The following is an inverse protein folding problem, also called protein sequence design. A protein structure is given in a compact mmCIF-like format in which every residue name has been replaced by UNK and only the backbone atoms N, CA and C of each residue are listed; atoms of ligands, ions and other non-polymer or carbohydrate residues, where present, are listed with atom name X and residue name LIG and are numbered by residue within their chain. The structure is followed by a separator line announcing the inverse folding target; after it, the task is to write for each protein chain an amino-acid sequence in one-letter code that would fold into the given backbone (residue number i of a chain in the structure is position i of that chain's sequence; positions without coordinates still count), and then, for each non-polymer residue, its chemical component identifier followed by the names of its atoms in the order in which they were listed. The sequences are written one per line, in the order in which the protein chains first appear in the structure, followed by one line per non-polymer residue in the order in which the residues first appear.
data_IF_099221717205
#
_entry.id   IF_099221717205
#
_cell.length_a   1.000
_cell.length_b   1.000
_cell.length_c   1.000
_cell.angle_alpha   90.00
_cell.angle_beta   90.00
_cell.angle_gamma   90.00
#
_symmetry.space_group_name_H-M   'P 1'
#
loop_
_entity.id
_entity.type
_entity.pdbx_description
1 polymer ?
#
# COMPACT_ATOMS: atom_id res chain seq x y z
N UNK A 1 8.38 -25.73 11.04
CA UNK A 1 7.49 -24.93 11.22
C UNK A 1 7.39 -23.86 10.64
N UNK A 2 7.05 -23.18 9.93
CA UNK A 2 7.09 -22.14 9.22
C UNK A 2 7.11 -20.58 9.61
N UNK A 3 7.88 -20.37 11.04
CA UNK A 3 7.56 -18.79 10.99
C UNK A 3 8.75 -17.75 10.20
N UNK A 4 7.53 -17.24 9.70
CA UNK A 4 8.15 -16.32 8.88
C UNK A 4 8.04 -15.42 9.69
N UNK A 5 9.38 -14.77 9.86
CA UNK A 5 9.34 -13.30 10.86
C UNK A 5 8.77 -12.15 10.33
N UNK A 6 8.38 -11.21 10.95
CA UNK A 6 8.22 -9.84 10.88
C UNK A 6 9.03 -9.12 9.89
N UNK A 7 8.94 -9.01 7.95
CA UNK A 7 9.69 -8.12 7.73
C UNK A 7 8.71 -6.60 7.80
N UNK A 8 9.31 -5.91 8.68
CA UNK A 8 8.66 -4.40 8.40
C UNK A 8 9.12 -3.43 7.35
N UNK A 9 9.91 -4.39 6.28
CA UNK A 9 10.17 -3.80 5.17
C UNK A 9 10.28 -4.68 4.28
N UNK A 10 9.35 -5.12 3.58
CA UNK A 10 9.47 -5.70 1.67
C UNK A 10 9.27 -4.51 1.04
N UNK A 11 10.69 -4.26 0.87
CA UNK A 11 10.65 -4.04 -0.65
C UNK A 11 10.70 -5.06 -1.48
N UNK A 12 9.41 -4.22 -2.29
CA UNK A 12 9.37 -5.36 -3.79
C UNK A 12 10.14 -5.54 -4.79
N UNK A 13 10.71 -6.94 -4.61
CA UNK A 13 12.25 -7.10 -5.15
C UNK A 13 11.87 -6.83 -6.83
N UNK A 14 13.12 -6.19 -7.09
CA UNK A 14 13.66 -5.86 -8.31
C UNK A 14 14.90 -5.64 -7.91
N UNK A 15 16.47 -5.77 -8.28
CA UNK A 15 17.86 -5.44 -7.92
C UNK A 15 18.55 -5.30 -9.28
N UNK A 16 18.19 -4.62 -10.18
CA UNK A 16 18.52 -4.42 -11.47
C UNK A 16 18.94 -2.86 -11.98
N UNK A 17 19.13 -1.93 -10.72
CA UNK A 17 19.29 -0.65 -10.61
C UNK A 17 20.64 -0.39 -10.76
N UNK A 18 21.34 0.32 -10.70
CA UNK A 18 22.63 0.76 -10.64
C UNK A 18 22.56 1.73 -9.50
N UNK A 19 22.85 1.75 -8.44
CA UNK A 19 23.04 2.67 -7.04
C UNK A 19 23.52 4.22 -7.81
N UNK A 20 22.88 5.02 -8.03
CA UNK A 20 23.81 6.53 -7.88
C UNK A 20 24.63 6.78 -6.86
N UNK A 21 25.75 6.88 -6.71
CA UNK A 21 26.26 7.47 -5.47
C UNK A 21 26.50 8.58 -5.37
N UNK A 22 25.96 9.62 -6.72
CA UNK A 22 26.22 10.76 -6.25
C UNK A 22 25.59 11.73 -6.32
N UNK A 23 24.07 11.21 -5.98
CA UNK A 23 22.89 11.79 -6.27
C UNK A 23 22.41 12.77 -7.52
N UNK A 24 22.86 12.38 -8.97
CA UNK A 24 22.87 13.14 -9.92
C UNK A 24 21.12 13.14 -10.27
N UNK A 25 20.61 11.75 -9.89
CA UNK A 25 19.09 11.54 -10.10
C UNK A 25 18.26 11.90 -9.48
N UNK A 26 18.09 12.75 -8.29
CA UNK A 26 17.33 13.44 -7.56
C UNK A 26 16.56 12.56 -6.76
N UNK A 27 15.92 13.48 -5.94
CA UNK A 27 14.50 13.02 -5.10
C UNK A 27 13.30 13.19 -5.38
N UNK A 28 12.40 12.03 -5.19
CA UNK A 28 11.17 12.09 -4.91
C UNK A 28 10.46 12.77 -3.82
N UNK A 29 9.23 13.45 -3.86
CA UNK A 29 8.85 13.93 -2.40
C UNK A 29 8.43 13.26 -1.10
N UNK A 30 8.77 12.01 -1.61
CA UNK A 30 9.28 11.12 -0.36
C UNK A 30 10.68 10.66 0.46
N UNK A 31 11.78 11.34 -0.68
CA UNK A 31 13.12 11.66 0.06
C UNK A 31 14.04 10.42 -0.68
N UNK A 32 13.20 9.94 -1.96
CA UNK A 32 13.43 8.36 -2.39
C UNK A 32 14.16 8.61 -3.97
N UNK A 33 15.37 7.91 -4.20
CA UNK A 33 15.47 8.29 -5.77
C UNK A 33 14.90 8.36 -6.82
N UNK A 34 14.75 9.09 -7.17
CA UNK A 34 13.59 9.54 -8.72
C UNK A 34 13.87 8.30 -9.84
N UNK A 35 15.36 7.35 -10.23
CA UNK A 35 15.28 6.47 -10.73
C UNK A 35 15.17 4.95 -10.51
N UNK A 36 15.10 5.06 -8.79
CA UNK A 36 14.50 4.03 -8.12
C UNK A 36 12.62 3.25 -8.55
N UNK A 37 12.43 1.86 -9.43
CA UNK A 37 11.12 1.53 -9.29
C UNK A 37 10.68 0.85 -7.78
N UNK A 38 11.43 0.71 -7.16
CA UNK A 38 11.07 0.64 -5.65
C UNK A 38 10.14 1.32 -5.13
N UNK A 39 9.18 0.78 -4.19
CA UNK A 39 8.07 1.85 -3.20
C UNK A 39 8.10 1.15 -1.98
N UNK A 40 7.80 2.25 -1.10
CA UNK A 40 7.23 1.42 0.18
C UNK A 40 6.13 1.24 0.73
N UNK A 41 5.83 0.16 1.52
CA UNK A 41 4.78 -0.66 1.92
C UNK A 41 4.59 -0.43 3.67
N UNK A 42 3.19 0.19 3.69
CA UNK A 42 2.91 0.12 5.73
C UNK A 42 2.58 -1.29 5.87
N UNK A 43 1.71 -1.44 5.41
CA UNK A 43 0.47 -3.06 5.49
C UNK A 43 -0.08 -3.49 3.91
N UNK A 44 0.38 -4.82 3.43
CA UNK A 44 -0.53 -5.18 2.09
C UNK A 44 -1.29 -6.15 3.13
N UNK A 45 -2.45 -5.89 2.40
CA UNK A 45 -3.90 -6.89 3.07
C UNK A 45 -4.57 -7.73 1.62
N UNK A 46 -4.78 -9.02 1.77
CA UNK A 46 -5.43 -9.69 0.24
C UNK A 46 -6.54 -9.56 0.82
N UNK A 47 -7.63 -9.35 -0.04
CA UNK A 47 -9.37 -8.72 -0.13
C UNK A 47 -9.76 -10.37 -0.38
N UNK A 48 -10.89 -10.45 0.05
CA UNK A 48 -11.66 -11.72 0.31
C UNK A 48 -12.33 -11.38 -1.25
N UNK A 49 -12.81 -12.71 -2.16
CA UNK A 49 -12.88 -12.99 -2.90
C UNK A 49 -14.36 -12.16 -3.14
N UNK A 50 -15.49 -12.22 -1.93
CA UNK A 50 -16.42 -12.18 -2.23
C UNK A 50 -16.76 -10.48 -2.31
N UNK A 51 -15.65 -9.11 -2.50
CA UNK A 51 -15.55 -7.85 -2.56
C UNK A 51 -14.94 -7.44 -3.83
N UNK A 52 -14.65 -8.65 -4.74
CA UNK A 52 -13.56 -8.01 -5.36
C UNK A 52 -14.19 -7.56 -6.71
N UNK A 53 -15.57 -7.96 -6.97
CA UNK A 53 -16.41 -7.02 -7.79
C UNK A 53 -17.14 -5.41 -7.65
N UNK A 54 -16.32 -5.46 -5.88
CA UNK A 54 -16.88 -3.80 -5.43
C UNK A 54 -16.23 -2.86 -5.82
N UNK A 55 -16.78 -1.31 -5.71
CA UNK A 55 -15.40 -0.72 -5.75
C UNK A 55 -14.78 -0.43 -4.53
N UNK A 56 -13.64 0.15 -5.07
CA UNK A 56 -12.57 1.34 -4.06
C UNK A 56 -12.79 1.57 -2.73
N UNK A 57 -14.01 2.13 -2.74
CA UNK A 57 -14.47 2.75 -0.96
C UNK A 57 -14.81 1.06 -0.56
N UNK A 58 -15.66 0.75 -0.73
CA UNK A 58 -15.60 -1.07 -0.49
C UNK A 58 -14.30 -1.26 0.18
N UNK A 59 -13.64 -1.57 -0.80
CA UNK A 59 -11.90 -2.21 -0.72
C UNK A 59 -11.31 -1.54 0.50
N UNK A 60 -11.18 0.00 0.38
CA UNK A 60 -10.70 0.88 1.06
C UNK A 60 -11.40 0.50 2.25
N UNK A 61 -12.63 0.47 2.60
CA UNK A 61 -12.85 0.36 3.95
C UNK A 61 -12.65 -0.98 4.65
N UNK A 62 -12.78 -2.01 4.38
CA UNK A 62 -12.34 -3.38 4.20
C UNK A 62 -10.61 -3.21 4.78
N UNK A 63 -9.99 -2.59 3.80
CA UNK A 63 -8.63 -2.34 4.25
C UNK A 63 -8.30 -1.54 5.64
N UNK A 64 -9.18 -0.77 6.24
CA UNK A 64 -8.91 0.10 6.99
C UNK A 64 -9.29 -0.94 8.14
N UNK A 65 -10.22 -1.71 8.08
CA UNK A 65 -11.00 -2.44 9.24
C UNK A 65 -9.85 -3.79 9.52
N UNK A 66 -9.58 -4.21 8.53
CA UNK A 66 -8.03 -5.24 9.05
C UNK A 66 -7.35 -4.86 8.86
N UNK A 67 -6.67 -3.61 8.98
CA UNK A 67 -5.67 -2.88 9.45
C UNK A 67 -5.53 -2.39 11.12
N UNK A 68 -6.80 -1.75 11.67
CA UNK A 68 -7.12 -1.72 12.55
C UNK A 68 -7.38 -3.22 13.52
N UNK A 69 -7.87 -4.08 13.26
CA UNK A 69 -8.15 -5.56 14.27
C UNK A 69 -6.33 -5.70 13.98
N UNK A 70 -5.24 -5.66 12.93
CA UNK A 70 -4.34 -6.21 13.10
C UNK A 70 -3.50 -5.48 14.37
N UNK A 71 -3.85 -4.39 14.48
CA UNK A 71 -3.01 -3.46 15.21
C UNK A 71 -3.68 -3.52 17.19
N UNK A 72 -4.87 -4.51 17.08
CA UNK A 72 -5.31 -4.79 18.25
C UNK A 72 -4.42 -5.94 18.44
N UNK A 73 -4.18 -6.69 17.76
CA UNK A 73 -3.37 -8.26 18.21
C UNK A 73 -2.04 -7.95 18.13
N UNK A 74 -1.41 -6.58 17.58
CA UNK A 74 -0.13 -6.32 17.27
C UNK A 74 0.32 -4.95 18.24
N UNK A 75 0.83 -4.89 19.30
CA UNK A 75 1.04 -3.43 19.75
C UNK A 75 2.31 -3.15 19.02
N UNK A 76 3.26 -3.67 18.27
CA UNK A 76 4.30 -3.22 17.90
C UNK A 76 4.01 -2.54 16.59
N UNK A 77 2.93 -3.09 15.98
CA UNK A 77 2.68 -2.76 14.53
C UNK A 77 1.92 -1.12 14.64
N UNK A 78 1.05 -1.20 15.19
CA UNK A 78 0.26 0.18 16.02
C UNK A 78 1.32 1.02 16.14
N UNK A 79 2.88 0.47 16.96
CA UNK A 79 3.62 1.62 17.38
C UNK A 79 4.40 2.00 16.14
N UNK A 80 4.39 1.01 14.98
CA UNK A 80 5.52 1.55 13.97
C UNK A 80 4.48 2.54 12.92
N UNK A 81 3.54 2.72 12.88
CA UNK A 81 2.62 3.25 12.01
C UNK A 81 2.57 4.99 11.93
N UNK A 82 2.30 5.77 11.32
CA UNK A 82 2.47 6.94 11.50
C UNK A 82 1.01 7.38 12.21
N UNK A 83 1.04 8.33 13.20
CA UNK A 83 0.01 8.58 14.04
C UNK A 83 -1.32 8.71 12.95
N UNK A 84 -1.55 9.58 12.79
CA UNK A 84 -2.30 9.99 11.20
C UNK A 84 -3.29 8.40 10.98
N UNK A 85 -2.70 7.84 10.64
CA UNK A 85 -2.85 6.19 9.94
C UNK A 85 -3.49 5.60 11.21
N UNK A 86 -2.64 5.73 12.50
CA UNK A 86 -3.58 4.99 13.65
C UNK A 86 -5.13 5.49 14.13
N UNK A 87 -4.75 7.02 14.22
CA UNK A 87 -6.07 7.38 14.14
C UNK A 87 -7.23 7.14 13.00
N UNK A 88 -6.98 7.34 11.85
CA UNK A 88 -7.66 7.05 10.79
C UNK A 88 -8.27 5.45 11.07
N UNK A 89 -7.77 4.86 11.17
CA UNK A 89 -8.36 3.46 11.29
C UNK A 89 -9.26 3.16 12.24
N UNK A 90 -9.46 4.00 12.95
CA UNK A 90 -10.23 3.66 14.06
C UNK A 90 -11.53 3.56 13.62
N UNK A 91 -12.39 2.54 14.19
CA UNK A 91 -13.95 2.56 13.73
C UNK A 91 -14.27 4.06 14.51
N UNK A 92 -15.84 4.67 13.64
CA UNK A 92 -16.23 5.51 13.75
C UNK A 92 -17.26 5.12 15.31
N UNK A 93 -18.27 6.52 15.81
CA UNK A 93 -19.29 6.31 16.85
C UNK A 93 -20.29 4.86 16.29
N UNK A 94 -20.60 4.38 15.81
CA UNK A 94 -21.47 3.69 15.13
C UNK A 94 -20.41 2.76 14.88
N UNK A 95 -19.48 2.22 15.42
CA UNK A 95 -19.09 0.66 14.85
C UNK A 95 -18.14 0.59 13.01
N UNK A 96 -18.73 1.74 12.33
CA UNK A 96 -18.10 1.84 10.94
C UNK A 96 -16.55 2.54 10.63
N UNK A 97 -16.12 1.64 9.58
CA UNK A 97 -14.66 2.13 9.07
C UNK A 97 -14.90 3.28 8.24
N UNK A 98 -13.90 3.78 7.94
CA UNK A 98 -13.78 4.87 7.16
C UNK A 98 -13.91 4.26 5.48
N UNK A 99 -14.64 4.65 4.65
CA UNK A 99 -14.30 4.21 3.30
C UNK A 99 -13.07 4.90 2.24
N UNK A 100 -12.30 5.91 2.80
CA UNK A 100 -10.90 6.39 2.50
C UNK A 100 -9.66 5.90 2.67
N UNK A 101 -8.80 6.39 2.15
CA UNK A 101 -7.31 5.92 2.71
C UNK A 101 -6.76 7.06 3.72
N UNK A 102 -6.17 6.58 4.26
CA UNK A 102 -5.77 8.11 5.82
C UNK A 102 -4.90 8.70 4.97
N UNK A 103 -4.46 10.19 5.95
CA UNK A 103 -4.18 11.32 5.73
C UNK A 103 -2.55 11.16 5.42
N UNK A 104 -2.35 11.60 4.59
CA UNK A 104 -0.87 11.63 3.67
C UNK A 104 -0.68 10.01 2.77
N UNK A 105 -1.48 9.18 3.00
CA UNK A 105 -1.13 7.89 2.54
C UNK A 105 -2.13 6.96 1.30
N UNK A 106 -2.09 6.15 0.75
CA UNK A 106 -3.09 5.62 -0.40
C UNK A 106 -3.16 4.31 -0.05
N UNK A 107 -4.02 3.74 0.08
CA UNK A 107 -4.61 2.21 -0.44
C UNK A 107 -4.64 1.79 -1.61
N UNK A 108 -3.68 1.32 -2.72
CA UNK A 108 -3.28 0.75 -3.74
C UNK A 108 -3.50 -0.44 -4.10
N UNK A 109 -3.92 -1.01 -5.15
CA UNK A 109 -4.08 -2.02 -5.35
C UNK A 109 -2.44 -2.57 -6.42
N UNK A 110 -1.93 -4.16 -5.51
CA UNK A 110 -1.09 -4.63 -6.46
C UNK A 110 -1.25 -4.57 -7.66
N UNK A 111 -0.67 -4.05 -8.43
CA UNK A 111 -0.39 -4.42 -10.09
C UNK A 111 0.17 -6.00 -10.12
N UNK A 112 0.72 -6.46 -9.58
CA UNK A 112 1.09 -8.24 -9.92
C UNK A 112 0.61 -8.99 -8.91
N UNK A 113 -0.44 -8.90 -8.28
CA UNK A 113 -1.38 -9.16 -7.38
C UNK A 113 -2.57 -8.18 -7.23
N UNK A 114 -3.37 -8.09 -8.00
CA UNK A 114 -4.26 -7.38 -7.68
C UNK A 114 -5.41 -7.47 -6.85
N UNK A 115 -5.03 -9.07 -5.85
CA UNK A 115 -5.75 -9.27 -4.81
C UNK A 115 -5.53 -8.31 -3.82
N UNK A 116 -4.22 -7.85 -3.79
CA UNK A 116 -3.44 -7.31 -2.78
C UNK A 116 -3.74 -6.21 -2.71
N UNK A 117 -4.11 -5.20 -1.44
CA UNK A 117 -4.19 -4.00 -1.41
C UNK A 117 -3.05 -3.30 -0.07
N UNK A 118 -2.33 -2.38 -0.50
CA UNK A 118 -0.97 -2.30 0.18
C UNK A 118 -1.25 -0.48 0.38
N UNK A 119 -1.18 -0.05 1.79
CA UNK A 119 -1.11 1.15 2.73
C UNK A 119 0.10 1.74 1.90
N UNK A 120 0.32 2.66 1.43
CA UNK A 120 1.62 3.45 1.12
C UNK A 120 1.40 5.33 1.20
N UNK A 121 3.05 4.88 1.39
CA UNK A 121 3.01 7.25 1.23
C UNK A 121 2.69 7.76 0.09
N UNK A 122 1.66 8.25 -0.03
CA UNK A 122 1.10 9.20 -0.75
C UNK A 122 1.66 10.21 -2.21
N UNK A 123 3.10 10.79 -1.32
CA UNK A 123 3.74 11.20 -2.20
C UNK A 123 4.60 10.30 -3.14
N UNK A 124 5.49 8.69 -2.89
CA UNK A 124 5.14 8.21 -3.40
C UNK A 124 4.01 6.98 -4.73
N UNK A 125 2.65 7.21 -4.11
CA UNK A 125 2.29 6.71 -5.18
C UNK A 125 1.90 8.18 -6.02
N UNK A 126 2.29 9.21 -6.24
CA UNK A 126 2.22 10.11 -6.98
C UNK A 126 3.46 10.39 -7.65
N UNK A 127 4.47 10.16 -7.30
CA UNK A 127 5.79 10.11 -8.20
C UNK A 127 6.11 9.64 -9.29
N UNK A 128 6.50 10.57 -9.95
CA UNK A 128 6.55 10.27 -11.49
C UNK A 128 7.77 9.42 -11.83
N UNK A 129 7.91 8.68 -12.88
CA UNK A 129 9.19 7.97 -13.17
C UNK A 129 8.88 6.53 -13.32
N UNK A 130 9.97 5.77 -12.73
CA UNK A 130 9.93 4.05 -12.64
C UNK A 130 8.98 3.48 -11.38
N UNK A 131 9.06 4.67 -10.54
CA UNK A 131 7.97 3.67 -9.40
C UNK A 131 6.26 3.99 -9.97
N UNK A 132 6.24 5.42 -10.88
CA UNK A 132 4.64 5.23 -11.30
C UNK A 132 4.25 3.94 -12.28
N UNK A 133 5.37 3.42 -13.12
CA UNK A 133 5.62 2.93 -14.05
C UNK A 133 5.06 1.27 -13.23
N UNK A 134 5.93 1.02 -12.17
CA UNK A 134 5.93 -0.06 -11.41
C UNK A 134 4.57 -0.31 -10.52
N UNK A 135 3.50 0.54 -10.28
CA UNK A 135 2.40 0.83 -9.36
C UNK A 135 0.92 0.76 -10.42
N UNK A 136 1.37 1.08 -11.74
CA UNK A 136 0.34 1.69 -12.67
C UNK A 136 1.05 1.16 -14.15
N UNK A 137 1.11 -0.02 -14.10
CA UNK A 137 2.42 -0.91 -15.78
C UNK A 137 1.12 -0.04 -17.09
N UNK A 138 1.41 -0.12 -17.91
CA UNK A 138 0.72 0.37 -19.16
C UNK A 138 -0.22 1.56 -18.72
N UNK A 139 -0.66 2.29 -17.97
CA UNK A 139 -1.12 3.17 -17.07
C UNK A 139 -2.28 2.77 -16.40
N UNK A 140 -2.19 1.40 -15.76
CA UNK A 140 -3.13 0.79 -15.38
C UNK A 140 -2.98 0.10 -13.65
N UNK A 141 -3.81 0.25 -12.57
CA UNK A 141 -3.34 -0.29 -11.48
C UNK A 141 -4.11 -1.49 -10.78
N UNK A 142 -3.71 -2.42 -10.18
CA UNK A 142 -4.17 -3.18 -9.64
C UNK A 142 -5.70 -3.42 -9.77
N UNK A 143 -6.45 -2.33 -9.46
CA UNK A 143 -7.81 -2.46 -9.84
C UNK A 143 -8.68 -2.52 -10.50
N UNK A 144 -7.70 -2.22 -11.93
CA UNK A 144 -8.53 -2.44 -13.02
C UNK A 144 -8.34 -3.45 -13.75
N UNK A 145 -7.48 -4.65 -13.23
CA UNK A 145 -6.91 -6.03 -13.34
C UNK A 145 -8.20 -7.00 -12.50
N UNK A 146 -8.11 -6.44 -10.92
CA UNK A 146 -8.86 -7.36 -9.85
C UNK A 146 -10.32 -7.29 -10.70
N UNK A 147 -10.83 -6.12 -11.60
CA UNK A 147 -11.85 -5.63 -11.54
C UNK A 147 -12.12 -6.41 -13.31
N UNK A 148 -11.18 -7.15 -13.77
CA UNK A 148 -11.49 -7.51 -15.23
C UNK A 148 -11.34 -9.02 -14.99
N UNK A 149 -11.10 -9.81 -13.70
CA UNK A 149 -11.27 -10.79 -13.15
C UNK A 149 -11.91 -11.60 -12.36
N UNK A 150 -12.97 -10.32 -12.14
CA UNK A 150 -14.11 -11.10 -11.12
C UNK A 150 -15.41 -11.12 -12.07
N UNK A 151 -15.43 -11.30 -13.54
CA UNK A 151 -16.53 -11.86 -14.22
C UNK A 151 -16.28 -13.22 -14.64
#
# INVERSE_FOLDING_TARGET
GLLGGFNLYQYAPNTNGWIDPLGWTGLDASGRPLSSSQYSVWSSVEMPTEIHGSGRSTHFKYANEELYNRTLKNPELKSALPPEVVEHIQPGPRGGFSDRSPPNHSWHHNAQSPKDIELMPRAQHKAPGPVQNSLHPNQQGGFKKLQSSAC
#
